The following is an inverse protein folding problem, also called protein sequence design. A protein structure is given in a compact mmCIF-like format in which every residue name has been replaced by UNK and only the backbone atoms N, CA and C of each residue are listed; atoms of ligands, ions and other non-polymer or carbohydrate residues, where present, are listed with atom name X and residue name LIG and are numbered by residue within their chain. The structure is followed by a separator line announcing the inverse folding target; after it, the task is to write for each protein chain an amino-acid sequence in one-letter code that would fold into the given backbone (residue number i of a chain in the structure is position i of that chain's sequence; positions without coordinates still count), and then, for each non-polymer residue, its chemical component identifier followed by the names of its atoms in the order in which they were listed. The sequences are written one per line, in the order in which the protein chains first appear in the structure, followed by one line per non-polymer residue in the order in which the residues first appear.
data_IF_004333190959
#
_entry.id   IF_004333190959
#
_cell.length_a   1.000
_cell.length_b   1.000
_cell.length_c   1.000
_cell.angle_alpha   90.00
_cell.angle_beta   90.00
_cell.angle_gamma   90.00
#
_symmetry.space_group_name_H-M   'P 1'
#
loop_
_entity.id
_entity.type
_entity.pdbx_description
1 polymer ?
#
# COMPACT_ATOMS: atom_id res chain seq x y z
N UNK A 1 19.36 -1.07 -69.86
CA UNK A 1 18.97 -1.84 -69.07
C UNK A 1 19.67 -2.54 -67.70
N UNK A 2 19.34 -1.94 -66.73
CA UNK A 2 19.70 -2.18 -65.38
C UNK A 2 19.52 -1.05 -64.30
N UNK A 3 18.88 -0.44 -63.79
CA UNK A 3 18.44 0.35 -62.58
C UNK A 3 18.64 -0.87 -61.52
N UNK A 4 19.49 -0.82 -60.76
CA UNK A 4 19.25 -1.14 -59.39
C UNK A 4 20.01 -0.42 -58.50
N UNK A 5 18.64 0.05 -57.69
CA UNK A 5 17.94 0.81 -56.42
C UNK A 5 19.26 0.37 -55.26
N UNK A 6 19.63 1.41 -55.17
CA UNK A 6 20.44 1.54 -53.64
C UNK A 6 19.40 1.83 -53.20
N UNK A 7 18.90 0.56 -52.11
CA UNK A 7 18.72 1.09 -50.76
C UNK A 7 19.39 1.70 -49.58
N UNK A 8 19.26 2.98 -49.70
CA UNK A 8 19.76 4.31 -48.49
C UNK A 8 19.15 3.74 -47.42
N UNK A 9 19.81 3.10 -46.32
CA UNK A 9 19.30 2.43 -44.99
C UNK A 9 18.83 3.84 -44.26
N UNK A 10 17.35 4.51 -44.35
CA UNK A 10 17.27 5.74 -43.60
C UNK A 10 17.29 5.26 -41.87
N UNK A 11 18.45 6.07 -41.49
CA UNK A 11 18.49 5.93 -39.76
C UNK A 11 17.09 6.09 -39.45
N UNK A 12 16.75 5.15 -38.09
CA UNK A 12 15.43 5.41 -37.67
C UNK A 12 15.76 6.53 -36.83
N UNK A 13 15.14 7.70 -37.07
CA UNK A 13 14.40 8.67 -36.71
C UNK A 13 14.50 8.40 -35.11
N UNK A 14 15.36 9.21 -34.86
CA UNK A 14 14.97 9.51 -33.29
C UNK A 14 14.01 10.07 -32.73
N UNK A 15 12.64 9.20 -31.92
CA UNK A 15 12.08 9.46 -31.49
C UNK A 15 12.18 10.31 -30.50
N UNK A 16 12.57 11.42 -30.47
CA UNK A 16 13.21 12.15 -29.28
C UNK A 16 12.11 13.33 -29.04
N UNK A 17 11.04 12.89 -28.51
CA UNK A 17 9.93 13.32 -27.70
C UNK A 17 8.90 12.49 -26.52
N UNK A 18 9.85 11.64 -25.75
CA UNK A 18 9.42 10.51 -24.79
C UNK A 18 9.91 11.36 -23.74
N UNK A 19 10.16 12.05 -23.86
CA UNK A 19 11.02 13.39 -22.69
C UNK A 19 9.90 13.61 -21.06
N UNK A 20 8.62 13.21 -21.48
CA UNK A 20 7.46 12.93 -20.22
C UNK A 20 7.83 11.75 -19.58
N UNK A 21 8.18 10.71 -19.96
CA UNK A 21 8.57 9.68 -18.76
C UNK A 21 9.50 9.65 -18.00
N UNK A 22 9.53 9.53 -16.98
CA UNK A 22 10.44 9.10 -16.09
C UNK A 22 10.36 7.35 -16.00
N UNK A 23 11.95 7.32 -16.47
CA UNK A 23 12.18 5.70 -16.63
C UNK A 23 12.38 5.29 -15.51
N UNK A 24 12.54 5.84 -14.13
CA UNK A 24 12.77 5.13 -12.94
C UNK A 24 11.60 4.58 -11.89
N UNK A 25 10.34 5.04 -12.63
CA UNK A 25 9.30 4.39 -12.36
C UNK A 25 8.64 3.22 -12.82
N UNK A 26 9.46 2.77 -13.79
CA UNK A 26 8.96 1.41 -14.77
C UNK A 26 9.61 0.42 -14.21
N UNK A 27 11.00 0.68 -12.85
CA UNK A 27 11.44 -0.62 -12.70
C UNK A 27 11.42 -0.71 -10.68
N UNK A 28 11.37 -1.97 -10.43
CA UNK A 28 10.93 -2.74 -9.42
C UNK A 28 11.94 -1.62 -7.86
N UNK A 29 11.69 -1.41 -7.12
CA UNK A 29 12.63 -0.90 -6.22
C UNK A 29 13.17 -1.81 -5.73
N UNK A 30 14.71 -1.34 -5.36
CA UNK A 30 16.11 -2.44 -5.32
C UNK A 30 16.11 -2.95 -3.64
N UNK A 31 16.43 -3.97 -3.92
CA UNK A 31 16.98 -4.27 -2.38
C UNK A 31 16.14 -5.45 -1.89
N UNK A 32 15.92 -6.58 -2.83
CA UNK A 32 15.77 -7.70 -2.46
C UNK A 32 16.92 -8.46 -1.10
N UNK A 33 18.62 -8.38 -0.97
CA UNK A 33 19.15 -8.38 -0.73
C UNK A 33 19.03 -8.34 1.00
N UNK A 34 19.09 -8.98 1.78
CA UNK A 34 18.46 -9.29 3.17
C UNK A 34 16.91 -9.14 3.89
N UNK A 35 16.27 -9.00 2.75
CA UNK A 35 14.75 -9.13 2.87
C UNK A 35 14.59 -10.48 3.74
N UNK A 36 13.65 -11.26 4.53
CA UNK A 36 13.67 -12.45 5.11
C UNK A 36 12.91 -12.67 4.24
N UNK A 37 13.00 -14.08 3.79
CA UNK A 37 12.42 -15.10 3.01
C UNK A 37 10.79 -15.64 3.92
N UNK A 38 9.76 -14.86 3.82
CA UNK A 38 8.33 -15.65 3.68
C UNK A 38 7.54 -16.40 3.04
N UNK A 39 8.05 -17.91 3.00
CA UNK A 39 7.41 -18.50 1.74
C UNK A 39 5.65 -19.18 2.16
N UNK A 40 5.48 -18.59 3.13
CA UNK A 40 3.54 -18.46 3.28
C UNK A 40 3.41 -17.06 2.71
N UNK A 41 3.43 -16.38 2.27
CA UNK A 41 2.65 -14.95 2.19
C UNK A 41 3.70 -15.35 0.29
N UNK A 42 4.73 -16.25 -0.46
CA UNK A 42 4.63 -16.17 -1.91
C UNK A 42 3.64 -17.56 -2.16
N UNK A 43 3.69 -18.02 -1.65
CA UNK A 43 2.00 -19.25 -1.38
C UNK A 43 0.63 -18.21 -1.67
N UNK A 44 0.62 -17.24 -1.50
CA UNK A 44 -0.37 -16.45 -1.11
C UNK A 44 -0.82 -16.26 -2.04
N UNK A 45 0.67 -14.80 -2.74
CA UNK A 45 0.65 -14.81 -4.48
C UNK A 45 0.57 -15.63 -5.81
N UNK A 46 1.02 -16.89 -4.81
CA UNK A 46 0.78 -18.03 -6.04
C UNK A 46 -0.58 -18.53 -6.23
N UNK A 47 -1.60 -18.78 -4.90
CA UNK A 47 -2.59 -18.50 -5.24
C UNK A 47 -3.96 -17.74 -6.11
N UNK A 48 -3.20 -16.70 -6.26
CA UNK A 48 -3.76 -15.63 -7.16
C UNK A 48 -3.65 -15.65 -8.59
N UNK A 49 -2.26 -16.65 -8.64
CA UNK A 49 -1.54 -16.40 -9.97
C UNK A 49 -2.69 -16.45 -11.00
N UNK A 50 -4.24 -17.66 -10.72
CA UNK A 50 -5.00 -18.18 -12.10
C UNK A 50 -5.86 -17.08 -12.29
N UNK A 51 -6.04 -16.32 -11.10
CA UNK A 51 -6.96 -14.75 -11.55
C UNK A 51 -6.36 -13.87 -12.14
N UNK A 52 -7.58 -12.82 -12.43
CA UNK A 52 -7.50 -11.93 -13.34
C UNK A 52 -6.77 -10.56 -12.34
N UNK A 53 -7.06 -10.07 -11.35
CA UNK A 53 -6.11 -9.41 -10.34
C UNK A 53 -6.32 -10.08 -9.08
N UNK A 54 -5.10 -9.36 -8.49
CA UNK A 54 -4.45 -9.74 -7.42
C UNK A 54 -4.34 -8.45 -6.59
N UNK A 55 -4.54 -8.19 -5.29
CA UNK A 55 -4.56 -6.67 -5.13
C UNK A 55 -3.93 -6.92 -3.39
N UNK A 56 -2.87 -6.20 -3.24
CA UNK A 56 -2.22 -6.23 -2.20
C UNK A 56 -2.53 -4.96 -1.20
N UNK A 57 -3.40 -5.24 -0.05
CA UNK A 57 -3.82 -3.77 0.03
C UNK A 57 -3.37 -3.49 1.84
N UNK A 58 -2.43 -2.88 2.17
CA UNK A 58 -1.83 -2.78 3.76
C UNK A 58 -1.80 -1.31 4.03
N UNK A 59 -1.82 -1.08 5.38
CA UNK A 59 -1.19 0.42 5.64
C UNK A 59 0.15 0.65 4.78
N UNK A 60 0.89 1.51 5.14
CA UNK A 60 2.15 1.85 4.57
C UNK A 60 3.33 1.45 5.62
N UNK A 61 4.54 0.60 5.70
CA UNK A 61 5.18 0.20 6.09
C UNK A 61 5.05 -1.60 6.14
N UNK A 62 4.54 -2.31 5.66
CA UNK A 62 3.80 -3.67 5.76
C UNK A 62 4.58 -4.49 5.06
N UNK A 63 5.18 -3.54 4.55
CA UNK A 63 6.64 -4.72 3.17
C UNK A 63 5.76 -4.85 1.88
N UNK A 64 4.57 -4.46 1.51
CA UNK A 64 3.72 -4.80 0.28
C UNK A 64 4.52 -4.81 -0.87
N UNK A 65 5.66 -3.86 -1.42
CA UNK A 65 6.54 -3.95 -2.78
C UNK A 65 7.70 -4.62 -2.37
N UNK A 66 8.29 -4.70 -1.30
CA UNK A 66 9.49 -5.31 -0.91
C UNK A 66 8.70 -7.48 -1.22
N UNK A 67 7.63 -7.86 -0.86
CA UNK A 67 6.63 -9.15 -0.71
C UNK A 67 6.71 -9.34 -2.50
N UNK A 68 6.09 -8.45 -3.22
CA UNK A 68 5.81 -8.42 -4.72
C UNK A 68 7.09 -8.75 -5.64
N UNK A 69 8.26 -7.82 -5.09
CA UNK A 69 9.39 -8.31 -6.01
C UNK A 69 10.04 -8.68 -5.29
N UNK A 70 10.40 -9.63 -3.72
CA UNK A 70 10.41 -11.06 -3.45
C UNK A 70 9.91 -12.30 -4.44
N UNK A 71 8.76 -11.84 -4.28
CA UNK A 71 7.44 -13.16 -5.43
C UNK A 71 8.04 -13.46 -6.59
N UNK A 72 8.15 -12.38 -7.60
CA UNK A 72 8.92 -11.99 -9.05
C UNK A 72 10.35 -12.76 -8.85
N UNK A 73 11.34 -12.18 -8.08
CA UNK A 73 12.63 -12.86 -7.66
C UNK A 73 12.57 -14.29 -7.91
N UNK A 74 11.60 -14.65 -6.74
CA UNK A 74 11.93 -15.84 -6.22
C UNK A 74 11.36 -17.28 -7.53
N UNK A 75 10.28 -16.70 -8.26
CA UNK A 75 9.32 -17.32 -8.91
C UNK A 75 9.84 -17.15 -10.32
N UNK A 76 11.12 -16.24 -10.67
CA UNK A 76 11.47 -16.01 -12.27
C UNK A 76 10.43 -15.51 -13.04
N UNK A 77 9.39 -14.75 -12.51
CA UNK A 77 8.30 -14.41 -13.56
C UNK A 77 8.67 -13.03 -13.94
N UNK A 78 8.47 -12.49 -15.33
CA UNK A 78 9.15 -11.25 -15.88
C UNK A 78 7.66 -10.54 -15.80
N UNK A 79 7.89 -9.56 -15.59
CA UNK A 79 6.31 -8.41 -15.03
C UNK A 79 6.73 -7.02 -15.39
N UNK A 80 6.01 -6.38 -15.96
CA UNK A 80 5.54 -4.84 -16.36
C UNK A 80 6.09 -4.12 -14.73
N UNK A 81 6.68 -3.62 -14.58
CA UNK A 81 6.33 -2.47 -13.04
C UNK A 81 6.12 -1.13 -13.45
N UNK A 82 5.46 -0.57 -12.84
CA UNK A 82 5.10 1.28 -12.83
C UNK A 82 4.48 1.32 -10.99
N UNK A 83 5.65 2.33 -10.40
CA UNK A 83 5.59 3.04 -9.08
C UNK A 83 4.93 4.39 -9.69
N UNK A 84 3.56 4.71 -9.16
CA UNK A 84 2.77 5.85 -9.03
C UNK A 84 3.12 6.88 -8.32
N UNK A 85 2.91 8.00 -8.86
CA UNK A 85 3.06 9.08 -7.55
C UNK A 85 1.80 10.15 -8.00
N UNK A 86 1.68 11.18 -7.17
CA UNK A 86 -0.10 11.92 -7.37
C UNK A 86 0.30 12.68 -8.39
N UNK A 87 1.54 12.40 -8.84
CA UNK A 87 1.42 13.53 -10.75
C UNK A 87 0.72 12.44 -12.15
N UNK A 88 0.66 11.45 -11.44
CA UNK A 88 0.39 10.42 -12.83
C UNK A 88 -1.37 10.31 -12.50
N UNK A 89 -2.14 11.27 -11.92
CA UNK A 89 -3.73 11.72 -12.13
C UNK A 89 -4.38 11.35 -13.29
N UNK A 90 -3.50 12.23 -14.17
CA UNK A 90 -3.68 12.72 -15.50
C UNK A 90 -4.31 11.26 -16.25
N UNK A 91 -5.39 11.38 -17.08
CA UNK A 91 -5.65 9.81 -17.74
C UNK A 91 -4.59 9.54 -18.83
N UNK A 92 -4.27 10.66 -20.23
CA UNK A 92 -3.32 10.08 -21.03
C UNK A 92 -2.02 10.12 -20.67
N UNK A 93 -1.11 10.56 -19.68
CA UNK A 93 0.03 10.25 -18.99
C UNK A 93 -0.13 9.34 -18.63
N UNK A 94 -1.29 9.01 -17.63
CA UNK A 94 -1.01 7.57 -16.94
C UNK A 94 -1.31 6.23 -17.94
N UNK A 95 -2.03 6.43 -18.93
CA UNK A 95 -2.03 5.52 -19.90
C UNK A 95 -0.49 4.96 -20.62
N UNK A 96 -0.03 6.23 -20.92
CA UNK A 96 1.45 6.36 -21.68
C UNK A 96 2.28 5.51 -20.77
N UNK A 97 2.29 5.63 -18.92
CA UNK A 97 3.01 5.23 -18.34
C UNK A 97 3.01 3.72 -18.16
N UNK A 98 1.56 3.39 -18.17
CA UNK A 98 0.80 1.82 -18.41
C UNK A 98 1.98 1.40 -19.42
N UNK A 99 1.98 1.59 -20.86
CA UNK A 99 2.07 1.59 -22.18
C UNK A 99 3.87 1.36 -22.05
N UNK A 100 4.42 2.45 -21.54
CA UNK A 100 5.76 2.18 -21.66
C UNK A 100 6.35 1.56 -20.47
N UNK A 101 5.67 0.56 -19.39
CA UNK A 101 5.91 -0.39 -18.27
C UNK A 101 5.88 -1.41 -19.05
N UNK A 102 4.82 -1.30 -19.99
CA UNK A 102 4.73 -2.95 -20.90
C UNK A 102 5.69 -3.01 -21.88
N UNK A 103 6.44 -1.61 -22.40
CA UNK A 103 7.51 -1.70 -23.15
C UNK A 103 9.12 -2.27 -22.59
N UNK A 104 9.18 -2.62 -21.53
CA UNK A 104 9.87 -3.21 -20.83
C UNK A 104 10.23 -4.57 -21.13
N UNK A 105 8.86 -5.35 -20.96
CA UNK A 105 9.04 -6.50 -21.07
C UNK A 105 8.70 -7.49 -23.07
N UNK A 106 7.85 -5.82 -23.74
CA UNK A 106 7.54 -6.43 -24.75
C UNK A 106 7.71 -4.81 -25.63
N UNK A 107 9.15 -4.55 -26.45
CA UNK A 107 9.24 -3.12 -27.02
C UNK A 107 8.40 -2.58 -27.98
N UNK A 108 7.67 -3.30 -28.88
CA UNK A 108 6.70 -2.91 -29.94
C UNK A 108 5.45 -2.93 -29.47
N UNK A 109 5.22 -2.77 -28.03
CA UNK A 109 4.04 -2.69 -27.47
C UNK A 109 3.09 -1.43 -27.44
N UNK A 110 1.92 -1.12 -27.60
CA UNK A 110 1.03 -0.04 -27.17
C UNK A 110 1.35 1.11 -28.44
N UNK A 111 2.04 0.85 -30.18
CA UNK A 111 1.95 1.73 -30.48
C UNK A 111 0.41 2.17 -31.09
N UNK A 112 -0.09 1.71 -31.36
CA UNK A 112 -2.01 2.59 -31.19
C UNK A 112 -2.19 3.52 -30.09
N UNK A 113 -1.86 2.45 -29.22
CA UNK A 113 -2.77 3.65 -27.78
C UNK A 113 -1.49 4.90 -27.94
N UNK A 114 -0.61 4.74 -28.19
CA UNK A 114 0.02 6.16 -27.80
C UNK A 114 -0.16 7.22 -28.97
N UNK A 115 -0.21 6.62 -30.10
CA UNK A 115 -0.78 7.87 -31.35
C UNK A 115 -1.84 8.04 -30.54
N UNK A 116 -3.10 7.01 -30.46
CA UNK A 116 -4.63 7.88 -30.02
C UNK A 116 -3.99 8.93 -28.59
N UNK A 117 -2.89 8.97 -28.01
CA UNK A 117 -2.84 9.74 -26.90
C UNK A 117 -2.04 10.93 -26.95
N UNK A 118 -1.36 11.17 -28.24
CA UNK A 118 -0.24 12.01 -29.36
C UNK A 118 -1.43 12.81 -30.01
N UNK A 119 -2.71 12.52 -30.44
CA UNK A 119 -3.39 12.86 -31.32
C UNK A 119 -3.60 14.38 -31.00
N UNK A 120 -4.43 15.10 -31.56
CA UNK A 120 -4.38 16.94 -31.52
C UNK A 120 -5.35 17.05 -30.82
N UNK A 121 -6.52 16.08 -30.12
CA UNK A 121 -7.49 15.92 -29.49
C UNK A 121 -7.65 14.82 -29.14
N UNK A 122 -7.35 14.25 -27.38
CA UNK A 122 -7.87 13.62 -27.47
C UNK A 122 -8.68 12.42 -27.18
N UNK A 123 -9.07 11.19 -28.05
CA UNK A 123 -10.52 10.44 -28.25
C UNK A 123 -10.50 10.10 -26.69
N UNK A 124 -12.31 10.11 -27.05
CA UNK A 124 -13.21 9.51 -25.47
C UNK A 124 -11.78 8.21 -25.11
N UNK A 125 -12.02 8.37 -23.95
CA UNK A 125 -11.37 7.30 -23.06
C UNK A 125 -11.58 5.41 -23.22
N UNK A 126 -12.96 5.64 -23.50
CA UNK A 126 -13.15 4.17 -23.74
C UNK A 126 -12.66 3.51 -25.53
N UNK A 127 -12.52 4.05 -26.11
CA UNK A 127 -11.77 4.38 -27.49
C UNK A 127 -10.31 3.53 -26.95
N UNK A 128 -9.75 4.41 -26.16
CA UNK A 128 -8.60 4.59 -26.07
C UNK A 128 -8.17 2.84 -24.84
N UNK A 129 -8.95 2.98 -23.96
CA UNK A 129 -8.95 1.70 -23.28
C UNK A 129 -9.55 0.49 -24.40
N UNK A 130 -10.58 -0.06 -25.77
CA UNK A 130 -10.81 -0.35 -26.31
C UNK A 130 -9.26 -0.91 -27.38
N UNK A 131 -8.20 -0.24 -28.02
CA UNK A 131 -7.31 -0.06 -27.82
C UNK A 131 -6.04 -1.22 -27.25
N UNK A 132 -5.90 0.04 -26.38
CA UNK A 132 -5.10 -0.75 -25.38
C UNK A 132 -5.40 -2.41 -24.99
N UNK A 133 -6.90 -2.35 -24.43
CA UNK A 133 -7.37 -3.93 -24.27
C UNK A 133 -7.01 -4.87 -25.81
N UNK A 134 -7.22 -4.46 -26.81
CA UNK A 134 -6.79 -5.07 -27.98
C UNK A 134 -5.25 -5.55 -28.52
N UNK A 135 -4.42 -4.41 -27.80
CA UNK A 135 -3.05 -4.84 -27.74
C UNK A 135 -2.76 -5.67 -26.70
N UNK A 136 -2.87 -5.76 -25.76
CA UNK A 136 -2.90 -6.25 -24.56
C UNK A 136 -3.52 -7.74 -24.48
N UNK A 137 -4.66 -8.08 -25.76
CA UNK A 137 -5.05 -9.42 -26.01
C UNK A 137 -4.19 -9.93 -26.98
N UNK A 138 -3.16 -9.50 -28.13
CA UNK A 138 -2.34 -9.66 -29.13
C UNK A 138 -1.55 -9.82 -27.99
N UNK A 139 -0.74 -9.15 -27.57
CA UNK A 139 0.21 -9.67 -26.34
C UNK A 139 -0.02 -10.99 -26.09
N UNK A 140 -0.64 -11.07 -25.31
CA UNK A 140 -1.31 -12.41 -24.37
C UNK A 140 -1.18 -13.58 -24.96
N UNK A 141 -1.93 -13.57 -26.20
CA UNK A 141 -1.61 -14.53 -27.57
C UNK A 141 -0.23 -15.12 -27.64
N UNK A 142 0.95 -14.39 -27.12
CA UNK A 142 2.42 -15.11 -27.17
C UNK A 142 2.76 -15.41 -26.28
N UNK A 143 2.56 -14.47 -24.84
CA UNK A 143 3.31 -14.78 -23.38
C UNK A 143 1.87 -14.53 -22.54
N UNK A 144 2.00 -15.09 -21.58
CA UNK A 144 1.45 -14.30 -20.43
C UNK A 144 2.02 -12.60 -19.54
N UNK A 145 1.40 -11.56 -19.33
CA UNK A 145 1.66 -10.68 -19.11
C UNK A 145 1.20 -10.38 -18.18
N UNK A 146 2.15 -9.80 -17.20
CA UNK A 146 1.71 -9.12 -16.03
C UNK A 146 2.36 -7.81 -15.93
N UNK A 147 0.89 -7.05 -15.50
CA UNK A 147 1.55 -5.52 -14.63
C UNK A 147 1.28 -5.41 -13.42
N UNK A 148 2.34 -4.70 -12.78
CA UNK A 148 2.56 -4.18 -11.57
C UNK A 148 2.29 -2.82 -11.17
N UNK A 149 1.37 -2.91 -10.79
CA UNK A 149 1.20 -0.86 -10.16
C UNK A 149 1.14 -1.48 -9.32
N UNK A 150 2.46 -0.44 -8.23
CA UNK A 150 2.84 -0.13 -6.88
C UNK A 150 2.46 1.65 -7.10
N UNK A 151 1.70 1.60 -5.25
CA UNK A 151 1.22 2.88 -5.16
C UNK A 151 -0.19 3.56 -5.62
N UNK A 152 -0.46 2.12 -5.96
CA UNK A 152 -2.22 2.85 -6.81
C UNK A 152 -3.05 3.91 -6.31
N UNK A 153 -2.90 3.99 -4.40
CA UNK A 153 -4.00 4.91 -4.07
C UNK A 153 -3.23 6.38 -4.04
N UNK A 154 -2.41 6.75 -5.00
CA UNK A 154 -1.54 7.89 -4.95
C UNK A 154 -2.33 8.53 -6.44
N UNK A 155 -2.79 7.72 -7.26
CA UNK A 155 -3.79 8.16 -8.52
C UNK A 155 -5.59 8.68 -7.98
N UNK A 156 -5.57 9.75 -7.99
CA UNK A 156 -7.02 9.75 -7.52
C UNK A 156 -7.58 10.75 -9.11
N UNK A 157 -8.25 10.00 -9.93
CA UNK A 157 -9.13 10.18 -10.78
C UNK A 157 -9.70 8.91 -11.43
N UNK A 158 -11.37 9.08 -10.91
CA UNK A 158 -12.49 8.45 -11.86
C UNK A 158 -12.32 7.93 -12.86
N UNK A 159 -11.49 8.40 -14.08
CA UNK A 159 -11.85 8.08 -15.00
C UNK A 159 -10.78 7.21 -15.31
N UNK A 160 -9.17 7.04 -14.60
CA UNK A 160 -8.35 6.23 -15.10
C UNK A 160 -9.30 4.96 -13.84
N UNK A 161 -9.35 4.78 -12.77
CA UNK A 161 -10.18 3.88 -11.81
C UNK A 161 -11.30 3.56 -13.03
N UNK A 162 -12.10 4.14 -14.29
CA UNK A 162 -12.99 3.34 -15.30
C UNK A 162 -12.25 2.38 -16.16
N UNK A 163 -10.69 3.20 -16.82
CA UNK A 163 -10.25 2.67 -17.84
C UNK A 163 -9.92 1.15 -16.80
N UNK A 164 -8.69 1.23 -15.81
CA UNK A 164 -8.56 -0.23 -15.29
C UNK A 164 -10.00 -1.03 -14.92
N UNK A 165 -10.94 -0.54 -14.44
CA UNK A 165 -12.05 -1.52 -14.15
C UNK A 165 -12.48 -2.16 -15.20
N UNK A 166 -12.30 -1.40 -16.83
CA UNK A 166 -12.89 -1.95 -17.76
C UNK A 166 -11.89 -3.45 -18.15
N UNK A 167 -10.47 -3.03 -18.19
CA UNK A 167 -9.34 -4.14 -18.36
C UNK A 167 -9.90 -5.52 -17.19
N UNK A 168 -10.00 -5.10 -15.83
CA UNK A 168 -10.07 -6.13 -15.30
C UNK A 168 -11.78 -6.95 -14.83
N UNK A 169 -12.87 -6.10 -15.58
CA UNK A 169 -13.91 -6.67 -15.87
C UNK A 169 -13.96 -8.09 -16.93
N UNK A 170 -13.66 -7.72 -18.27
CA UNK A 170 -13.32 -8.18 -19.51
C UNK A 170 -11.93 -8.17 -19.88
N UNK A 171 -11.01 -9.20 -19.10
CA UNK A 171 -9.81 -9.42 -19.32
C UNK A 171 -9.20 -9.49 -20.49
N UNK A 172 -8.65 -8.95 -21.24
CA UNK A 172 -7.47 -9.64 -22.62
C UNK A 172 -7.08 -11.04 -22.49
N UNK A 173 -6.96 -11.94 -22.97
CA UNK A 173 -6.22 -13.09 -22.66
C UNK A 173 -4.71 -12.95 -21.79
N UNK A 174 -4.28 -13.51 -21.59
CA UNK A 174 -2.98 -13.67 -21.19
C UNK A 174 -2.58 -12.36 -19.82
N UNK A 175 -3.76 -11.77 -19.97
CA UNK A 175 -3.09 -10.26 -19.13
C UNK A 175 -3.57 -10.45 -17.70
N UNK A 176 -2.58 -10.27 -16.80
CA UNK A 176 -2.99 -10.13 -15.28
C UNK A 176 -2.72 -9.09 -14.65
N UNK A 177 -3.47 -8.42 -13.83
CA UNK A 177 -2.72 -7.16 -12.58
C UNK A 177 -2.94 -7.52 -11.26
N UNK A 178 -1.79 -6.66 -10.95
CA UNK A 178 -1.39 -6.62 -9.54
C UNK A 178 -1.27 -5.74 -8.79
N UNK A 179 -2.38 -5.04 -7.72
CA UNK A 179 -2.06 -3.60 -7.57
C UNK A 179 -1.25 -3.74 -6.50
N UNK A 180 -0.63 -2.96 -6.02
CA UNK A 180 -0.52 -2.85 -4.54
C UNK A 180 -0.56 -1.11 -3.69
N UNK A 181 -1.48 -1.43 -3.11
CA UNK A 181 -2.13 0.15 -2.54
C UNK A 181 -2.23 0.32 -0.97
N UNK A 182 -2.66 1.34 -0.84
CA UNK A 182 -2.55 1.73 0.86
C UNK A 182 -4.21 1.77 0.76
N UNK A 183 -5.26 1.65 -0.11
CA UNK A 183 -6.72 1.34 -0.21
C UNK A 183 -6.91 0.60 -1.40
N UNK A 184 -8.08 0.15 -1.16
CA UNK A 184 -8.83 -0.46 -1.89
C UNK A 184 -9.63 0.08 -3.54
N UNK A 185 -8.96 -0.14 -4.27
CA UNK A 185 -9.40 1.03 -5.22
C UNK A 185 -11.08 0.71 -5.53
N UNK A 186 -11.45 1.74 -5.98
CA UNK A 186 -12.91 2.17 -6.37
C UNK A 186 -13.95 1.60 -7.76
N UNK A 187 -13.32 0.04 -7.82
CA UNK A 187 -13.64 -0.43 -8.34
C UNK A 187 -15.24 -1.78 -8.17
N UNK A 188 -15.62 -1.90 -8.84
CA UNK A 188 -16.86 -2.93 -8.88
C UNK A 188 -16.10 -4.30 -8.58
N UNK A 189 -15.65 -4.50 -7.98
CA UNK A 189 -14.61 -5.98 -7.44
C UNK A 189 -15.55 -6.92 -6.94
N UNK A 190 -17.13 -6.41 -6.54
CA UNK A 190 -18.24 -7.92 -6.01
C UNK A 190 -18.33 -8.99 -7.23
N UNK A 191 -18.29 -8.70 -8.43
CA UNK A 191 -18.67 -9.63 -9.25
C UNK A 191 -17.35 -10.81 -9.63
N UNK A 192 -16.15 -10.12 -9.87
CA UNK A 192 -14.23 -10.43 -9.79
C UNK A 192 -14.60 -11.85 -8.67
N UNK A 193 -14.93 -10.96 -6.97
CA UNK A 193 -15.00 -12.33 -6.30
C UNK A 193 -16.02 -13.34 -6.42
N UNK A 194 -16.84 -13.31 -6.46
CA UNK A 194 -18.16 -14.06 -7.01
C UNK A 194 -17.31 -15.41 -8.08
N UNK A 195 -16.80 -14.76 -9.13
CA UNK A 195 -15.91 -15.36 -10.43
C UNK A 195 -14.13 -16.40 -9.65
N UNK A 196 -14.25 -15.99 -8.63
CA UNK A 196 -13.00 -16.59 -8.28
C UNK A 196 -11.71 -16.00 -8.85
N UNK A 197 -12.00 -14.66 -9.32
CA UNK A 197 -10.64 -13.86 -10.44
C UNK A 197 -10.31 -12.83 -9.57
N UNK A 198 -10.84 -12.69 -8.28
CA UNK A 198 -9.95 -11.58 -7.41
C UNK A 198 -9.27 -12.24 -6.31
N UNK A 199 -7.82 -12.34 -5.86
CA UNK A 199 -7.09 -12.75 -4.73
C UNK A 199 -6.85 -11.20 -4.29
N UNK A 200 -7.28 -11.36 -2.88
CA UNK A 200 -7.41 -10.16 -1.68
C UNK A 200 -5.90 -10.47 -1.10
N UNK A 201 -4.94 -9.65 -0.63
CA UNK A 201 -3.74 -10.10 0.68
C UNK A 201 -3.53 -8.68 1.15
N UNK A 202 -4.21 -8.99 2.51
CA UNK A 202 -4.84 -7.97 3.18
C UNK A 202 -3.44 -7.53 4.33
N UNK A 203 -3.74 -6.20 5.32
CA UNK A 203 -2.94 -6.20 6.55
C UNK A 203 -2.49 -6.98 7.38
N UNK A 204 -3.63 -7.82 7.48
CA UNK A 204 -3.67 -9.05 8.72
C UNK A 204 -2.28 -10.41 7.94
N UNK A 205 -2.51 -10.43 6.63
CA UNK A 205 -2.00 -11.69 6.39
C UNK A 205 -0.21 -11.13 6.05
N UNK A 206 0.18 -9.97 6.12
CA UNK A 206 1.15 -9.38 5.81
C UNK A 206 2.01 -9.21 7.25
N UNK A 207 0.89 -9.35 8.56
CA UNK A 207 1.69 -9.47 9.51
C UNK A 207 2.99 -10.75 9.93
N UNK A 208 4.32 -10.48 10.43
CA UNK A 208 5.17 -11.01 10.96
C UNK A 208 4.65 -12.16 12.17
N UNK A 209 4.56 -13.33 11.88
CA UNK A 209 4.84 -14.32 12.73
C UNK A 209 5.69 -14.03 13.60
N UNK A 210 5.12 -15.37 14.69
CA UNK A 210 6.52 -15.18 16.04
C UNK A 210 7.64 -15.75 15.10
N UNK A 211 7.50 -16.46 14.44
CA UNK A 211 8.61 -17.31 13.51
C UNK A 211 9.56 -16.25 12.64
N UNK A 212 8.61 -15.85 11.90
CA UNK A 212 9.09 -14.94 11.15
C UNK A 212 9.98 -13.83 11.77
N UNK A 213 9.19 -13.07 13.60
CA UNK A 213 9.82 -12.27 13.99
C UNK A 213 11.18 -12.64 14.45
N UNK A 214 11.15 -13.90 15.05
CA UNK A 214 12.43 -14.36 15.15
C UNK A 214 13.60 -14.38 14.72
N UNK A 215 13.11 -15.30 13.49
CA UNK A 215 14.02 -15.29 12.31
C UNK A 215 14.44 -14.12 11.48
N UNK A 216 13.69 -12.52 11.71
CA UNK A 216 14.25 -11.62 11.28
C UNK A 216 15.33 -10.71 11.83
N UNK A 217 14.97 -11.10 13.66
CA UNK A 217 15.32 -10.74 14.37
C UNK A 217 17.72 -11.03 13.95
N UNK A 218 17.41 -12.47 13.87
CA UNK A 218 18.61 -13.44 13.70
C UNK A 218 19.25 -12.68 12.53
N UNK A 219 18.84 -12.31 11.31
CA UNK A 219 19.23 -11.56 10.30
C UNK A 219 19.63 -10.46 10.34
N UNK A 220 18.98 -9.51 11.51
CA UNK A 220 19.56 -8.42 11.65
C UNK A 220 20.64 -8.78 12.64
N UNK A 221 21.45 -9.67 12.72
CA UNK A 221 22.39 -9.99 13.90
C UNK A 221 22.06 -9.79 15.27
N UNK A 222 21.37 -10.02 15.85
CA UNK A 222 20.60 -10.01 16.92
C UNK A 222 20.39 -11.62 17.23
N UNK A 223 21.77 -11.89 17.46
CA UNK A 223 21.67 -13.41 18.03
C UNK A 223 21.16 -14.00 19.04
N UNK A 224 20.21 -14.94 19.16
CA UNK A 224 19.78 -15.67 19.87
C UNK A 224 18.56 -14.97 20.52
N UNK A 225 17.74 -14.02 19.98
CA UNK A 225 16.58 -13.51 20.74
C UNK A 225 15.82 -14.45 22.02
N UNK A 226 15.36 -13.98 22.96
CA UNK A 226 15.00 -14.46 24.12
C UNK A 226 13.27 -14.55 23.77
N UNK A 227 12.57 -15.58 24.04
CA UNK A 227 11.51 -15.67 23.77
C UNK A 227 10.62 -14.77 24.12
N UNK A 228 10.74 -14.32 25.39
CA UNK A 228 10.17 -12.61 25.57
C UNK A 228 10.65 -11.89 25.19
N UNK A 229 11.68 -11.69 24.60
CA UNK A 229 11.41 -10.59 23.29
C UNK A 229 10.97 -10.43 22.57
N UNK A 230 10.67 -11.80 21.72
CA UNK A 230 10.32 -12.06 20.52
C UNK A 230 9.00 -11.48 21.36
N UNK A 231 7.94 -12.21 21.85
CA UNK A 231 7.09 -11.81 22.45
C UNK A 231 6.71 -10.71 23.02
N UNK A 232 7.60 -9.74 23.26
CA UNK A 232 7.39 -8.47 23.76
C UNK A 232 7.08 -7.38 21.93
N UNK A 233 8.37 -7.55 21.65
CA UNK A 233 8.17 -6.76 20.48
C UNK A 233 6.83 -7.35 19.02
N UNK A 234 6.58 -8.31 19.15
CA UNK A 234 5.37 -8.94 18.82
C UNK A 234 4.33 -8.26 19.19
N UNK A 235 4.11 -8.18 20.59
CA UNK A 235 2.82 -7.43 21.60
C UNK A 235 2.99 -6.09 21.17
N UNK A 236 4.34 -5.49 20.83
CA UNK A 236 4.00 -3.82 20.80
C UNK A 236 4.08 -3.32 19.29
N UNK A 237 4.51 -4.40 18.10
CA UNK A 237 4.65 -4.04 17.09
C UNK A 237 3.70 -4.32 15.98
N UNK A 238 2.46 -5.65 16.64
CA UNK A 238 1.60 -6.27 16.05
C UNK A 238 1.68 -7.18 15.21
N UNK A 239 3.21 -7.29 14.55
CA UNK A 239 3.87 -7.84 13.36
C UNK A 239 4.16 -7.33 12.55
N UNK A 240 3.94 -5.79 12.66
CA UNK A 240 4.06 -4.87 11.25
C UNK A 240 5.63 -4.87 11.04
N UNK A 241 5.81 -4.63 10.06
CA UNK A 241 7.14 -4.72 9.48
C UNK A 241 8.13 -3.67 9.75
N UNK A 242 7.00 -2.42 9.39
CA UNK A 242 8.26 -0.79 9.51
C UNK A 242 8.33 -1.10 11.45
N UNK A 243 7.50 -1.42 11.99
CA UNK A 243 7.63 -1.02 13.34
C UNK A 243 8.65 -2.01 13.90
N UNK A 244 8.66 -2.86 13.40
CA UNK A 244 9.79 -4.53 14.03
C UNK A 244 11.01 -3.67 13.21
N UNK A 245 11.39 -2.89 12.06
CA UNK A 245 12.40 -2.23 11.38
C UNK A 245 13.35 -1.54 12.77
N UNK A 246 12.14 -0.83 13.00
CA UNK A 246 12.00 0.59 14.27
C UNK A 246 12.79 0.12 15.37
N UNK A 247 12.05 -0.91 15.45
CA UNK A 247 12.46 -1.49 16.72
C UNK A 247 13.93 -2.04 17.20
N UNK A 248 14.32 -2.47 15.73
CA UNK A 248 15.44 -2.81 15.20
C UNK A 248 16.83 -1.84 15.47
N UNK A 249 16.23 -0.86 14.95
CA UNK A 249 16.58 0.39 14.86
C UNK A 249 17.21 1.03 15.96
N UNK A 250 16.29 1.02 16.75
CA UNK A 250 16.41 1.43 18.63
C UNK A 250 17.40 0.70 19.24
N UNK A 251 17.12 -0.91 18.93
CA UNK A 251 18.09 -1.75 19.56
C UNK A 251 19.59 -1.39 19.51
N UNK A 252 19.73 -1.26 18.13
CA UNK A 252 21.65 -1.12 17.88
C UNK A 252 21.91 0.24 18.37
N UNK A 253 21.37 1.55 18.61
CA UNK A 253 21.90 2.55 19.10
C UNK A 253 22.04 2.30 20.56
N UNK A 254 21.15 1.18 21.19
CA UNK A 254 21.86 1.44 22.88
C UNK A 254 22.89 0.32 23.19
N UNK A 255 23.77 0.97 23.84
CA UNK A 255 25.06 -0.03 24.43
C UNK A 255 24.83 -1.63 25.13
N UNK A 256 23.23 -1.55 25.44
CA UNK A 256 22.98 -2.81 26.51
C UNK A 256 21.94 -3.00 26.45
N UNK A 257 21.79 -3.93 25.23
CA UNK A 257 20.40 -4.78 24.70
C UNK A 257 19.31 -5.42 26.09
N UNK A 258 20.13 -6.12 26.90
CA UNK A 258 19.58 -6.98 28.28
C UNK A 258 19.28 -5.41 28.97
N UNK A 259 18.91 -4.51 29.16
CA UNK A 259 18.39 -3.33 30.18
C UNK A 259 16.87 -3.19 29.42
N UNK A 260 16.35 -3.56 27.91
CA UNK A 260 15.34 -3.85 27.24
C UNK A 260 14.45 -5.22 27.94
N UNK A 261 14.82 -6.36 28.24
CA UNK A 261 14.08 -7.46 28.43
C UNK A 261 13.22 -7.43 29.72
N UNK A 262 13.61 -6.17 30.51
CA UNK A 262 12.38 -5.98 31.82
C UNK A 262 11.21 -5.61 31.13
N UNK A 263 10.02 -6.00 31.58
CA UNK A 263 8.23 -5.79 31.35
C UNK A 263 8.35 -4.19 30.90
N UNK A 264 9.16 -3.30 30.58
CA UNK A 264 9.11 -2.03 30.41
C UNK A 264 9.13 -2.01 28.90
N UNK A 265 8.11 -1.16 28.52
CA UNK A 265 7.88 -0.87 26.61
C UNK A 265 9.14 -0.59 26.27
N UNK A 266 9.08 -1.06 25.02
CA UNK A 266 10.88 -0.86 24.15
C UNK A 266 10.36 0.96 23.44
N UNK A 267 8.95 1.42 23.47
CA UNK A 267 8.73 2.45 22.73
C UNK A 267 8.46 3.67 23.80
N UNK A 268 8.49 3.35 24.76
CA UNK A 268 8.34 4.23 26.31
C UNK A 268 9.10 5.13 26.69
N UNK A 269 8.89 6.61 26.46
CA UNK A 269 9.87 7.67 26.42
C UNK A 269 11.02 7.90 25.71
N UNK A 270 11.96 8.89 25.47
CA UNK A 270 12.60 9.39 24.82
C UNK A 270 12.89 8.58 23.50
N UNK A 271 12.87 7.26 23.79
CA UNK A 271 13.63 6.54 23.36
C UNK A 271 12.67 6.40 21.33
N UNK A 272 11.52 6.89 21.58
CA UNK A 272 11.00 7.13 20.84
C UNK A 272 10.86 7.81 19.01
N UNK A 273 11.93 8.26 19.53
CA UNK A 273 12.03 9.47 18.30
C UNK A 273 12.15 9.03 16.82
N UNK A 274 12.26 7.81 16.67
CA UNK A 274 12.16 7.12 15.13
C UNK A 274 11.13 6.67 14.16
N UNK A 275 9.91 6.42 15.62
CA UNK A 275 9.10 6.01 15.51
C UNK A 275 7.63 7.13 15.03
N UNK A 276 7.86 7.99 15.93
CA UNK A 276 7.49 9.10 15.66
C UNK A 276 7.59 10.57 14.52
N UNK A 277 9.10 10.33 14.35
CA UNK A 277 9.40 11.06 13.37
C UNK A 277 8.92 9.68 11.54
N UNK A 278 8.76 9.06 11.79
CA UNK A 278 8.05 8.30 10.74
C UNK A 278 6.74 8.06 10.56
N UNK A 279 5.98 8.21 11.99
CA UNK A 279 4.66 8.41 11.80
C UNK A 279 4.07 9.97 11.07
N UNK A 280 4.99 10.72 11.30
CA UNK A 280 5.15 12.01 11.26
C UNK A 280 4.79 12.34 9.85
N UNK A 281 6.20 11.86 8.95
CA UNK A 281 6.80 12.05 7.92
C UNK A 281 5.25 11.29 6.62
N UNK A 282 5.22 10.12 7.20
CA UNK A 282 4.65 9.15 6.56
C UNK A 282 3.46 8.83 6.27
N UNK A 283 2.73 9.38 7.46
CA UNK A 283 1.46 9.27 8.18
C UNK A 283 0.36 10.21 7.89
N UNK A 284 0.94 11.28 9.13
CA UNK A 284 0.01 12.19 9.69
C UNK A 284 0.51 13.47 8.22
N UNK A 285 1.33 13.75 7.88
CA UNK A 285 2.01 14.62 7.37
C UNK A 285 1.11 14.74 5.82
N UNK A 286 0.42 13.51 5.31
CA UNK A 286 -0.23 13.60 3.99
C UNK A 286 -1.83 13.10 4.48
N UNK A 287 -2.12 13.85 5.63
CA UNK A 287 -3.57 13.81 6.02
C UNK A 287 -3.99 15.32 5.73
N UNK A 288 -5.61 15.46 5.52
CA UNK A 288 -5.91 16.40 6.02
C UNK A 288 -5.85 16.96 7.80
N UNK A 289 -6.16 18.55 8.08
CA UNK A 289 -6.04 18.65 9.31
C UNK A 289 -6.90 18.27 10.22
N UNK A 290 -8.00 18.39 9.40
CA UNK A 290 -9.44 17.82 10.68
C UNK A 290 -9.21 16.64 10.52
N UNK A 291 -8.65 15.66 10.20
CA UNK A 291 -8.32 13.42 10.01
C UNK A 291 -7.13 13.89 11.06
N UNK A 292 -6.26 14.53 11.44
CA UNK A 292 -5.31 14.65 12.12
C UNK A 292 -5.75 15.01 13.91
N UNK A 293 -6.32 16.24 13.51
CA UNK A 293 -7.17 16.73 15.22
C UNK A 293 -8.04 15.73 15.63
N UNK A 294 -8.94 14.60 14.58
CA UNK A 294 -9.64 13.96 15.27
C UNK A 294 -9.05 12.48 15.38
N UNK A 295 -7.77 12.56 14.91
CA UNK A 295 -7.35 11.07 15.44
C UNK A 295 -6.25 11.37 17.03
N UNK A 296 -5.95 13.05 17.08
CA UNK A 296 -5.13 13.25 18.21
C UNK A 296 -6.10 12.96 19.51
N UNK A 297 -7.59 13.55 18.91
CA UNK A 297 -8.39 13.56 20.42
C UNK A 297 -8.65 12.22 20.78
N UNK A 298 -9.23 11.38 19.27
CA UNK A 298 -9.85 10.34 19.91
C UNK A 298 -8.59 8.97 20.50
N UNK A 299 -7.35 9.34 20.31
CA UNK A 299 -6.39 8.54 20.82
C UNK A 299 -5.73 8.79 22.49
N UNK A 300 -6.98 9.38 23.27
CA UNK A 300 -6.94 10.11 24.50
C UNK A 300 -7.54 8.63 25.12
N UNK A 301 -8.21 7.75 24.19
CA UNK A 301 -8.96 6.67 24.59
C UNK A 301 -8.18 5.32 23.77
N UNK A 302 -8.26 4.65 25.21
CA UNK A 302 -7.12 2.87 24.67
C UNK A 302 -8.60 2.39 23.56
N UNK A 303 -9.68 2.47 23.42
CA UNK A 303 -10.98 2.09 22.69
C UNK A 303 -11.91 3.17 22.85
N UNK A 304 -12.65 3.31 21.43
CA UNK A 304 -13.44 4.03 21.17
C UNK A 304 -15.02 3.55 20.54
N UNK A 305 -15.67 4.59 20.07
CA UNK A 305 -16.58 4.52 19.81
C UNK A 305 -17.29 5.58 18.74
N UNK A 306 -18.20 5.60 17.71
CA UNK A 306 -18.65 7.20 17.02
C UNK A 306 -19.20 8.00 18.41
N UNK A 307 -20.23 7.60 19.36
CA UNK A 307 -21.04 7.99 20.20
C UNK A 307 -19.85 8.81 21.00
N UNK A 308 -18.88 7.89 21.36
CA UNK A 308 -17.78 8.63 22.54
C UNK A 308 -16.98 9.84 21.33
N UNK A 309 -16.26 9.80 20.38
CA UNK A 309 -16.13 10.51 19.77
C UNK A 309 -16.97 11.70 19.10
N UNK A 310 -18.12 11.66 18.72
CA UNK A 310 -19.09 13.08 18.95
C UNK A 310 -19.13 13.62 20.34
N UNK A 311 -18.91 13.34 21.43
CA UNK A 311 -18.86 13.96 22.83
C UNK A 311 -17.90 14.84 22.87
N UNK A 312 -16.45 14.09 22.60
CA UNK A 312 -15.00 14.10 22.90
C UNK A 312 -14.79 15.55 21.87
N UNK A 313 -15.43 15.34 21.12
CA UNK A 313 -15.09 16.27 19.59
C UNK A 313 -15.78 17.43 19.24
N UNK A 314 -17.05 17.57 19.92
CA UNK A 314 -18.15 17.97 19.30
C UNK A 314 -18.78 17.92 18.16
N UNK A 315 -18.48 16.85 17.23
CA UNK A 315 -18.59 17.25 16.41
C UNK A 315 -20.17 16.19 16.04
N UNK A 316 -20.76 16.38 14.90
CA UNK A 316 -21.80 15.83 14.13
C UNK A 316 -21.97 14.52 14.44
N UNK A 317 -22.91 13.92 14.07
CA UNK A 317 -22.51 12.05 13.83
C UNK A 317 -21.97 12.05 12.46
N UNK A 318 -22.95 12.33 11.66
CA UNK A 318 -22.10 12.46 10.28
C UNK A 318 -20.90 12.32 9.72
N UNK A 319 -20.20 13.51 10.52
CA UNK A 319 -18.74 13.46 9.98
C UNK A 319 -18.27 12.83 10.88
N UNK A 320 -18.38 12.36 12.12
CA UNK A 320 -17.71 11.35 12.82
C UNK A 320 -17.42 9.58 12.00
N UNK A 321 -18.73 9.40 11.59
CA UNK A 321 -18.97 8.44 10.83
C UNK A 321 -18.24 8.29 9.48
N UNK A 322 -18.79 9.58 8.68
CA UNK A 322 -17.34 9.55 7.96
C UNK A 322 -15.88 9.66 7.93
N UNK A 323 -15.40 10.02 9.02
CA UNK A 323 -13.95 10.47 9.34
C UNK A 323 -13.43 9.11 9.71
N UNK A 324 -14.40 8.12 10.76
CA UNK A 324 -14.12 6.43 10.60
C UNK A 324 -14.35 5.84 9.61
N UNK A 325 -15.11 5.78 8.25
CA UNK A 325 -15.05 5.48 7.27
C UNK A 325 -13.40 5.78 6.51
N UNK A 326 -13.63 6.68 6.82
CA UNK A 326 -11.91 7.68 5.89
C UNK A 326 -10.72 6.44 6.61
N UNK A 327 -10.46 6.66 7.84
CA UNK A 327 -9.82 5.91 8.09
C UNK A 327 -9.50 4.36 8.21
N UNK A 328 -10.44 3.90 7.97
CA UNK A 328 -10.90 2.30 7.67
C UNK A 328 -10.35 2.08 6.52
N UNK A 329 -10.84 3.19 5.49
CA UNK A 329 -10.54 2.88 3.76
C UNK A 329 -8.87 3.07 3.67
N UNK A 330 -8.47 4.47 4.20
CA UNK A 330 -7.40 4.65 4.09
C UNK A 330 -6.22 4.00 4.63
N UNK A 331 -6.48 2.65 5.44
CA UNK A 331 -5.59 1.80 6.28
C UNK A 331 -5.00 2.79 7.01
N UNK A 332 -5.46 3.71 8.04
CA UNK A 332 -4.86 5.17 8.95
C UNK A 332 -4.44 3.84 10.49
N UNK A 333 -4.17 2.63 10.38
CA UNK A 333 -4.25 2.06 11.27
C UNK A 333 -5.31 1.92 12.65
N UNK A 334 -6.41 1.95 11.87
CA UNK A 334 -7.84 1.79 12.61
C UNK A 334 -8.06 0.21 12.95
N UNK A 335 -8.33 -0.02 13.96
CA UNK A 335 -8.53 -1.40 14.24
C UNK A 335 -10.22 -2.05 14.82
N UNK A 336 -11.15 -2.22 14.08
CA UNK A 336 -12.61 -2.15 14.81
C UNK A 336 -11.88 -3.38 15.75
N UNK A 337 -12.76 -3.27 16.67
CA UNK A 337 -13.09 -4.27 18.04
C UNK A 337 -14.11 -5.83 17.74
N UNK A 338 -14.06 -6.61 17.94
CA UNK A 338 -15.04 -7.77 17.58
C UNK A 338 -16.19 -7.64 18.98
N UNK A 339 -15.40 -7.10 19.80
CA UNK A 339 -16.53 -6.72 21.22
C UNK A 339 -17.83 -6.00 20.87
N UNK A 340 -18.86 -6.33 20.52
CA UNK A 340 -20.19 -6.44 19.39
C UNK A 340 -21.08 -7.32 18.79
N UNK A 341 -20.01 -8.12 18.76
CA UNK A 341 -19.93 -9.72 17.84
C UNK A 341 -20.87 -10.91 18.65
N UNK A 342 -20.32 -11.06 19.82
CA UNK A 342 -20.74 -12.45 20.64
C UNK A 342 -20.61 -11.77 22.26
N UNK A 343 -21.97 -11.94 23.16
CA UNK A 343 -21.92 -11.84 24.21
C UNK A 343 -21.94 -11.06 25.19
N UNK A 344 -21.92 -9.54 25.08
CA UNK A 344 -21.69 -8.30 25.85
C UNK A 344 -22.96 -7.44 25.81
N UNK A 345 -23.16 -7.39 26.57
CA UNK A 345 -24.23 -6.14 26.56
C UNK A 345 -24.61 -4.66 25.89
N UNK A 346 -23.22 -4.31 25.08
CA UNK A 346 -23.45 -2.84 24.91
C UNK A 346 -23.05 -3.63 23.25
N UNK A 347 -24.20 -3.79 22.45
CA UNK A 347 -24.49 -4.13 21.16
C UNK A 347 -25.12 -2.88 19.78
N UNK A 348 -25.07 -1.76 20.75
CA UNK A 348 -25.30 -0.99 19.92
C UNK A 348 -24.61 0.27 19.15
N UNK A 349 -23.34 -0.14 19.39
CA UNK A 349 -22.15 0.22 18.21
C UNK A 349 -20.85 -0.23 17.70
N UNK A 350 -19.93 0.31 16.96
CA UNK A 350 -18.44 -0.29 16.54
C UNK A 350 -18.09 0.16 17.65
N UNK A 351 -17.25 -0.84 18.39
CA UNK A 351 -16.09 -0.61 18.81
C UNK A 351 -14.61 -0.14 18.17
N UNK A 352 -13.58 0.41 18.21
CA UNK A 352 -12.34 0.90 17.20
C UNK A 352 -11.48 1.04 18.05
N UNK A 353 -9.66 0.75 17.62
CA UNK A 353 -8.73 0.97 18.52
C UNK A 353 -7.95 1.49 17.44
N UNK A 354 -7.00 2.21 17.92
CA UNK A 354 -5.64 2.25 16.91
C UNK A 354 -4.69 1.24 17.23
N UNK A 355 -4.07 1.00 16.26
CA UNK A 355 -3.00 0.05 16.05
C UNK A 355 -1.78 0.34 16.90
N UNK A 356 -0.98 -0.23 17.89
CA UNK A 356 -0.32 -0.06 19.32
C UNK A 356 0.67 1.14 19.34
N UNK A 357 1.42 0.77 18.12
CA UNK A 357 2.38 2.29 18.18
C UNK A 357 1.52 3.53 17.29
N UNK A 358 0.65 3.21 16.79
CA UNK A 358 0.13 4.98 16.00
C UNK A 358 -0.63 5.04 17.18
N UNK A 359 -1.34 4.47 18.26
CA UNK A 359 -1.84 5.18 19.38
C UNK A 359 -1.02 5.78 20.37
N UNK A 360 0.27 5.05 20.38
CA UNK A 360 1.43 5.75 21.49
C UNK A 360 2.02 7.21 20.54
N UNK A 361 2.10 6.89 19.98
CA UNK A 361 2.95 8.03 18.98
C UNK A 361 1.90 9.54 18.41
N UNK A 362 0.39 8.99 18.50
CA UNK A 362 -0.90 10.09 18.77
C UNK A 362 -0.51 10.77 20.11
N UNK A 363 -0.55 9.86 21.06
CA UNK A 363 -0.78 10.07 22.52
C UNK A 363 0.73 11.47 22.67
N UNK A 364 1.64 10.59 22.53
CA UNK A 364 2.92 11.95 22.41
C UNK A 364 2.89 13.01 22.30
N UNK A 365 2.43 13.09 20.70
CA UNK A 365 1.97 13.95 19.99
C UNK A 365 1.00 14.92 20.30
N UNK A 366 0.21 14.37 21.07
CA UNK A 366 -1.03 15.06 21.84
C UNK A 366 -0.13 15.78 22.64
N UNK A 367 0.53 15.30 23.48
CA UNK A 367 1.16 16.08 24.92
C UNK A 367 2.23 17.13 24.39
N UNK A 368 2.50 17.21 23.04
CA UNK A 368 3.33 17.87 22.43
C UNK A 368 2.62 19.36 21.73
N UNK A 369 1.97 19.11 21.04
CA UNK A 369 0.68 19.97 20.47
C UNK A 369 -0.32 20.93 21.14
N UNK A 370 -0.79 19.69 22.14
CA UNK A 370 -2.12 20.65 22.94
C UNK A 370 -1.71 21.40 24.45
N UNK A 371 -2.52 22.20 24.39
CA UNK A 371 -2.26 22.60 25.95
C UNK A 371 -2.83 21.43 26.95
N UNK A 372 -2.56 21.89 28.01
CA UNK A 372 -2.23 20.30 28.86
C UNK A 372 -3.82 20.86 29.41
N UNK A 373 -4.54 22.16 29.85
CA UNK A 373 -6.02 22.07 30.17
C UNK A 373 -7.05 21.57 28.70
N UNK A 374 -6.18 21.44 27.77
CA UNK A 374 -7.44 21.15 26.29
C UNK A 374 -7.16 19.49 26.80
N UNK A 375 -6.21 18.74 27.32
CA UNK A 375 -5.61 17.79 27.31
C UNK A 375 -6.81 17.34 28.52
N UNK A 376 -7.01 17.67 29.25
CA UNK A 376 -7.71 17.38 30.63
C UNK A 376 -9.09 17.89 30.34
N UNK A 377 -9.42 18.57 29.06
CA UNK A 377 -10.97 18.24 28.99
C UNK A 377 -11.31 17.25 28.42
N UNK A 378 -10.21 16.73 27.19
CA UNK A 378 -10.52 15.26 26.91
C UNK A 378 -11.39 14.23 27.45
N UNK A 379 -10.00 14.08 28.46
CA UNK A 379 -10.18 12.86 29.53
C UNK A 379 -11.42 13.20 30.68
N UNK A 380 -11.81 14.49 30.35
CA UNK A 380 -13.18 14.82 31.68
C UNK A 380 -14.29 14.71 30.54
N UNK A 381 -14.10 14.13 29.08
CA UNK A 381 -15.10 13.80 28.13
C UNK A 381 -15.49 12.68 28.25
N UNK A 382 -13.99 11.95 28.42
CA UNK A 382 -14.38 10.61 27.89
C UNK A 382 -14.53 9.52 28.91
N UNK A 383 -14.68 10.29 30.21
CA UNK A 383 -14.82 9.90 31.79
C UNK A 383 -16.66 9.83 31.78
#
# INVERSE_FOLDING_TARGET
MSAQRDYVIMPIVMLSQDNSIQQTKLYRPFGTAGLLARPRLLDLLDAGRHGTLTLVVSPPGSGKSSLVSQWLDDRAIDAAWLQLDAGDSEPAKFIAYVVHALRTIAPDFGVETLLLLRSARLPPLDVVTTTLSNELHELGETSPCLLVLDDYHMVKNPAIDQVMAGLVTRPPQGFRLLIISRRTPAWPLGRLRIEKRLHEIGAADLRFTREETAAYLQLNAIALPDDGMVMNLQRQTEGWATGLQLAILALRQQANVAGLLGSRPMFVGGDNRYLLDYMVEEVLAHLPESTVQFMLASAVCDRFCAPLCQRLLGLGRDMVDDLLRYLLDANLFLIPLEEGSQGGADRRFAWYRYHHLMHQSLVSRLEESFEPQAIATLHRNAA
#
